data_IF_070067047049
#
_entry.id   IF_070067047049
#
_cell.length_a   1.000
_cell.length_b   1.000
_cell.length_c   1.000
_cell.angle_alpha   90.00
_cell.angle_beta   90.00
_cell.angle_gamma   90.00
#
_symmetry.space_group_name_H-M   'P 1'
#
loop_
_entity.id
_entity.type
_entity.pdbx_description
1 polymer ?
#
# COMPACT_ATOMS: atom_id res chain seq x y z
N UNK A 1 4.52 25.39 39.34
CA UNK A 1 3.60 24.38 38.86
C UNK A 1 2.94 24.89 37.24
N UNK A 2 2.81 23.40 35.96
CA UNK A 2 3.44 24.54 34.57
C UNK A 2 3.67 23.21 34.04
N UNK A 3 2.74 21.80 34.56
CA UNK A 3 2.91 20.89 33.86
C UNK A 3 1.88 19.94 33.11
N UNK A 4 0.69 20.56 33.34
CA UNK A 4 -1.60 19.96 33.28
C UNK A 4 -1.78 20.33 31.64
N UNK A 5 -1.02 20.71 30.81
CA UNK A 5 -2.02 21.16 29.73
C UNK A 5 -1.45 21.06 28.52
N UNK A 6 -0.70 19.73 27.89
CA UNK A 6 -0.41 19.60 27.21
C UNK A 6 -0.66 18.14 27.38
N UNK A 7 -1.90 18.06 26.96
CA UNK A 7 -2.43 16.26 27.08
C UNK A 7 -4.12 16.17 26.58
N UNK A 8 -4.59 16.93 25.57
CA UNK A 8 -5.66 16.85 24.99
C UNK A 8 -6.00 17.44 23.50
N UNK A 9 -4.75 17.39 22.84
CA UNK A 9 -4.99 17.55 21.53
C UNK A 9 -4.20 16.18 21.00
N UNK A 10 -4.16 15.57 21.03
CA UNK A 10 -4.40 14.20 20.45
C UNK A 10 -5.52 13.98 19.66
N UNK A 11 -5.63 15.05 18.71
CA UNK A 11 -6.42 15.11 16.99
C UNK A 11 -6.73 13.77 16.92
N UNK A 12 -7.84 13.31 16.38
CA UNK A 12 -8.63 12.40 16.12
C UNK A 12 -7.95 11.62 14.97
N UNK A 13 -6.70 11.10 14.90
CA UNK A 13 -6.06 10.69 13.72
C UNK A 13 -7.07 9.59 13.03
N UNK A 14 -7.72 10.50 11.80
CA UNK A 14 -8.47 9.76 11.51
C UNK A 14 -7.86 8.78 10.57
N UNK A 15 -8.49 7.57 10.89
CA UNK A 15 -7.79 6.08 10.20
C UNK A 15 -7.91 6.29 8.59
N UNK A 16 -7.32 6.57 7.99
CA UNK A 16 -7.06 6.63 6.62
C UNK A 16 -7.50 4.80 6.04
N UNK A 17 -8.70 5.01 5.75
CA UNK A 17 -8.95 3.68 4.82
C UNK A 17 -7.82 2.62 4.01
N UNK A 18 -7.45 1.61 4.26
CA UNK A 18 -6.18 0.98 3.72
C UNK A 18 -6.59 1.11 2.19
N UNK A 19 -7.45 0.88 1.69
CA UNK A 19 -7.52 1.21 -0.14
C UNK A 19 -7.01 2.22 -0.31
N UNK A 20 -7.29 3.81 0.46
CA UNK A 20 -6.30 4.79 0.13
C UNK A 20 -4.95 5.02 -0.25
N UNK A 21 -4.52 4.10 0.58
CA UNK A 21 -3.09 3.93 1.08
C UNK A 21 -2.38 3.95 -0.58
N UNK A 22 -3.13 2.35 -1.18
CA UNK A 22 -2.97 2.07 -2.78
C UNK A 22 -3.41 2.87 -3.83
N UNK A 23 -4.39 3.60 -3.26
CA UNK A 23 -4.83 4.79 -4.20
C UNK A 23 -5.85 3.11 -5.34
N UNK A 24 -6.69 2.46 -4.48
CA UNK A 24 -6.75 0.88 -5.47
C UNK A 24 -8.43 1.21 -6.21
N UNK A 25 -8.60 2.87 -6.18
CA UNK A 25 -10.18 3.38 -7.19
C UNK A 25 -9.09 3.48 -8.79
N UNK A 26 -7.67 3.91 -8.83
CA UNK A 26 -7.62 4.16 -9.94
C UNK A 26 -6.75 2.95 -10.55
N UNK A 27 -6.50 1.87 -9.47
CA UNK A 27 -5.83 0.43 -10.39
C UNK A 27 -6.91 -0.47 -10.78
N UNK A 28 -6.73 -1.26 -11.54
CA UNK A 28 -7.11 -2.40 -11.71
C UNK A 28 -7.77 -2.99 -10.82
N UNK A 29 -9.38 -3.54 -10.70
CA UNK A 29 -9.83 -4.17 -9.58
C UNK A 29 -9.11 -5.47 -9.27
N UNK A 30 -8.40 -6.11 -10.07
CA UNK A 30 -7.54 -7.40 -9.42
C UNK A 30 -6.81 -7.28 -8.75
N UNK A 31 -6.21 -5.75 -9.17
CA UNK A 31 -4.80 -5.60 -8.26
C UNK A 31 -4.60 -5.08 -7.39
N UNK A 32 -6.26 -3.94 -7.06
CA UNK A 32 -6.29 -3.80 -6.09
C UNK A 32 -7.02 -4.65 -4.99
N UNK A 33 -7.43 -5.41 -5.27
CA UNK A 33 -8.01 -6.56 -4.47
C UNK A 33 -7.01 -7.63 -3.56
N UNK A 34 -6.08 -7.88 -4.63
CA UNK A 34 -4.48 -8.54 -3.71
C UNK A 34 -4.26 -7.97 -3.30
N UNK A 35 -3.93 -6.58 -3.78
CA UNK A 35 -3.51 -5.91 -2.67
C UNK A 35 -3.56 -5.98 -1.33
N UNK A 36 -4.74 -5.02 -1.69
CA UNK A 36 -5.41 -5.21 0.35
C UNK A 36 -5.82 -6.33 0.63
N UNK A 37 -5.85 -7.53 0.31
CA UNK A 37 -5.78 -8.79 0.81
C UNK A 37 -4.52 -8.77 1.50
N UNK A 38 -3.15 -8.64 0.96
CA UNK A 38 -2.11 -8.90 1.66
C UNK A 38 -2.29 -7.62 2.85
N UNK A 39 -2.21 -6.63 2.64
CA UNK A 39 -2.70 -5.38 3.92
C UNK A 39 -3.70 -6.01 4.92
N UNK A 40 -4.71 -6.47 4.34
CA UNK A 40 -6.07 -7.41 5.50
C UNK A 40 -5.18 -8.46 6.46
N UNK A 41 -3.80 -9.12 6.04
CA UNK A 41 -3.70 -10.61 6.24
C UNK A 41 -2.26 -9.58 7.65
N UNK A 42 -2.06 -8.08 7.71
CA UNK A 42 -1.39 -7.73 8.44
C UNK A 42 -0.54 -7.60 7.85
N UNK A 43 0.15 -7.44 6.68
CA UNK A 43 1.22 -6.86 6.20
C UNK A 43 1.26 -4.84 5.95
N UNK A 44 2.44 -4.95 6.25
CA UNK A 44 2.61 -2.75 6.46
C UNK A 44 2.10 -2.34 4.83
N UNK A 45 1.39 -1.79 4.72
CA UNK A 45 0.74 -0.88 3.30
C UNK A 45 1.84 -0.67 2.26
N UNK A 46 2.94 0.39 3.36
CA UNK A 46 4.35 0.58 2.13
C UNK A 46 5.01 -0.77 1.77
N UNK A 47 5.30 -2.16 2.60
CA UNK A 47 5.76 -3.10 1.93
C UNK A 47 5.30 -3.36 0.49
N UNK A 48 3.88 -3.69 0.69
CA UNK A 48 2.87 -4.00 -0.16
C UNK A 48 3.30 -2.91 -1.62
N UNK A 49 3.24 -1.49 -1.17
CA UNK A 49 3.79 -0.59 -2.45
C UNK A 49 4.53 -0.60 -3.16
N UNK A 50 5.60 -1.22 -1.85
CA UNK A 50 7.28 -1.22 -2.66
C UNK A 50 7.26 -2.56 -3.41
N UNK A 51 6.95 -3.43 -2.85
CA UNK A 51 6.75 -4.77 -3.63
C UNK A 51 6.00 -4.69 -5.05
N UNK A 52 4.88 -3.73 -5.04
CA UNK A 52 4.16 -3.23 -6.81
C UNK A 52 5.36 -2.91 -7.66
N UNK A 53 6.24 -1.72 -6.45
CA UNK A 53 7.49 -0.98 -7.06
C UNK A 53 7.83 -1.63 -7.89
N UNK A 54 8.57 -2.38 -7.50
CA UNK A 54 9.75 -3.00 -7.90
C UNK A 54 9.29 -4.02 -8.84
N UNK A 55 8.00 -4.55 -8.89
CA UNK A 55 7.60 -5.50 -10.25
C UNK A 55 7.33 -4.26 -10.72
N UNK A 56 6.92 -3.37 -10.44
CA UNK A 56 6.81 -2.58 -12.16
C UNK A 56 8.30 -1.62 -12.41
N UNK A 57 9.34 -2.34 -11.60
CA UNK A 57 10.34 -1.71 -11.81
C UNK A 57 10.90 -0.43 -12.05
N UNK A 58 10.10 0.08 -11.01
CA UNK A 58 10.43 1.29 -10.79
C UNK A 58 11.48 1.59 -9.09
N UNK A 59 11.64 3.24 -9.04
CA UNK A 59 12.27 3.07 -7.85
C UNK A 59 11.25 3.21 -6.42
N UNK A 60 11.78 2.95 -5.18
CA UNK A 60 10.58 2.71 -4.42
C UNK A 60 10.57 4.40 -4.12
N UNK A 61 9.42 4.87 -4.21
CA UNK A 61 8.93 6.11 -3.61
C UNK A 61 8.03 6.40 -2.18
N UNK A 62 8.06 5.49 -1.06
CA UNK A 62 7.44 5.41 0.05
C UNK A 62 5.83 5.54 -0.31
N UNK A 63 5.37 5.92 -0.90
CA UNK A 63 3.85 5.69 -1.38
C UNK A 63 3.15 5.48 -2.74
N UNK A 64 2.06 5.09 -3.03
CA UNK A 64 1.64 5.23 -4.71
C UNK A 64 1.40 6.76 -5.21
N UNK A 65 2.22 7.39 -5.57
CA UNK A 65 2.20 8.38 -6.43
C UNK A 65 1.88 7.85 -7.96
N UNK A 66 2.01 9.07 -8.74
CA UNK A 66 1.04 8.89 -10.13
C UNK A 66 1.97 8.24 -10.78
N UNK A 67 3.46 7.98 -10.91
CA UNK A 67 3.94 7.27 -11.82
C UNK A 67 4.21 5.79 -11.27
N UNK A 68 4.10 5.28 -9.80
CA UNK A 68 3.56 4.27 -9.75
C UNK A 68 2.56 3.47 -10.02
N UNK A 69 1.18 3.99 -10.44
CA UNK A 69 0.00 3.77 -10.42
C UNK A 69 -0.07 3.54 -11.95
N UNK A 70 0.70 4.14 -12.73
CA UNK A 70 0.79 4.57 -14.32
C UNK A 70 1.84 3.27 -14.58
N UNK A 71 3.02 2.61 -13.80
CA UNK A 71 3.92 1.63 -13.95
C UNK A 71 3.46 0.48 -13.84
N UNK A 72 2.31 0.62 -12.65
CA UNK A 72 1.91 -0.82 -12.09
C UNK A 72 0.99 -1.38 -13.10
N UNK A 73 -0.40 -0.28 -13.18
CA UNK A 73 -1.10 -0.69 -14.43
C UNK A 73 -0.65 -1.03 -16.07
N UNK A 74 0.63 -0.32 -16.30
CA UNK A 74 0.76 -0.89 -17.00
C UNK A 74 1.51 -2.74 -17.08
N UNK A 75 1.41 -3.03 -16.58
CA UNK A 75 1.47 -4.77 -16.03
C UNK A 75 0.35 -5.23 -16.27
N UNK A 76 0.47 -6.76 -17.37
CA UNK A 76 -1.02 -7.25 -17.27
C UNK A 76 -1.45 -7.87 -15.84
N UNK A 77 -2.66 -8.00 -15.40
CA UNK A 77 -2.81 -8.46 -14.07
C UNK A 77 -2.15 -10.01 -13.72
N UNK A 78 -2.70 -10.58 -14.47
CA UNK A 78 -2.30 -12.05 -14.27
C UNK A 78 -0.42 -11.89 -13.98
N UNK A 79 0.62 -11.81 -14.65
CA UNK A 79 1.52 -11.15 -14.85
C UNK A 79 2.08 -10.76 -12.95
N UNK A 80 1.60 -9.09 -13.04
CA UNK A 80 1.44 -8.66 -11.64
C UNK A 80 1.17 -9.74 -10.95
N UNK A 81 -0.08 -10.13 -10.27
CA UNK A 81 -0.68 -10.53 -9.12
C UNK A 81 0.29 -12.09 -9.23
N UNK A 82 1.03 -13.02 -10.16
CA UNK A 82 1.97 -13.77 -9.72
C UNK A 82 3.22 -13.26 -9.40
N UNK A 83 3.84 -12.94 -9.51
CA UNK A 83 4.99 -11.88 -8.82
C UNK A 83 4.60 -11.36 -7.67
N UNK A 84 3.84 -10.57 -7.36
CA UNK A 84 2.86 -9.80 -6.00
C UNK A 84 3.16 -10.62 -5.20
N UNK A 85 2.10 -12.12 -5.70
CA UNK A 85 1.88 -12.87 -4.33
C UNK A 85 2.99 -13.59 -3.83
N UNK A 86 4.10 -14.20 -4.50
CA UNK A 86 5.54 -14.59 -4.10
C UNK A 86 6.47 -14.09 -3.48
N UNK A 87 6.40 -12.66 -3.95
CA UNK A 87 7.08 -11.50 -3.24
C UNK A 87 6.58 -11.16 -1.94
N UNK A 88 5.46 -11.17 -1.72
CA UNK A 88 4.81 -10.41 -0.30
C UNK A 88 4.61 -11.79 0.41
N UNK A 89 4.04 -12.55 -0.30
CA UNK A 89 3.79 -14.06 0.89
C UNK A 89 4.56 -14.18 2.19
N UNK A 90 6.09 -14.21 1.82
CA UNK A 90 6.76 -14.63 2.96
C UNK A 90 6.98 -13.44 4.13
N UNK A 91 5.95 -11.66 3.57
CA UNK A 91 6.18 -10.92 4.46
C UNK A 91 4.70 -10.81 6.06
N UNK A 92 4.07 -11.58 5.40
CA UNK A 92 2.68 -12.67 6.70
C UNK A 92 3.12 -12.80 8.29
N UNK A 93 3.12 -12.56 8.72
CA UNK A 93 3.70 -12.37 10.14
C UNK A 93 2.65 -13.50 10.90
#
# INVERSE_FOLDING_TARGET
MAKKEIKEELQEVKQIPEYEYIRGDELSKKKADIMLEYISKGVYWRDVIGSAQLIAKIPLTGGMDDDSLKAINALKDDEFITDFVQDVTPLVK
#
